data_IF_288051272167
#
_entry.id   IF_288051272167
#
_cell.length_a   1.000
_cell.length_b   1.000
_cell.length_c   1.000
_cell.angle_alpha   90.00
_cell.angle_beta   90.00
_cell.angle_gamma   90.00
#
_symmetry.space_group_name_H-M   'P 1'
#
loop_
_entity.id
_entity.type
_entity.pdbx_description
1 polymer ?
#
# COMPACT_ATOMS: atom_id res chain seq x y z
N UNK A 1 -0.89 -6.61 31.53
CA UNK A 1 -1.79 -6.81 30.56
C UNK A 1 -1.87 -7.63 29.62
N UNK A 2 -1.95 -8.62 29.66
CA UNK A 2 -1.27 -8.96 28.57
C UNK A 2 -2.43 -9.41 27.54
N UNK A 3 -2.82 -8.88 26.74
CA UNK A 3 -3.57 -9.29 25.08
C UNK A 3 -3.32 -10.56 24.74
N UNK A 4 -4.39 -11.41 24.89
CA UNK A 4 -4.69 -12.67 24.24
C UNK A 4 -4.78 -12.48 22.94
N UNK A 5 -4.48 -13.81 21.94
CA UNK A 5 -4.78 -13.63 20.69
C UNK A 5 -6.20 -13.45 20.40
N UNK A 6 -7.19 -14.32 21.15
CA UNK A 6 -8.60 -14.34 21.27
C UNK A 6 -9.40 -12.63 21.41
N UNK A 7 -8.51 -11.67 22.23
CA UNK A 7 -9.21 -10.05 22.64
C UNK A 7 -8.43 -9.23 20.40
N UNK A 8 -7.68 -9.98 20.11
CA UNK A 8 -7.36 -9.24 18.69
C UNK A 8 -8.08 -9.93 17.69
N UNK A 9 -8.50 -10.76 17.57
CA UNK A 9 -9.67 -11.48 16.87
C UNK A 9 -11.14 -11.17 16.84
N UNK A 10 -11.13 -10.27 18.03
CA UNK A 10 -12.75 -9.57 18.40
C UNK A 10 -12.50 -8.43 18.42
N UNK A 11 -11.34 -7.91 17.86
CA UNK A 11 -11.40 -6.37 17.88
C UNK A 11 -12.07 -5.86 16.41
N UNK A 12 -12.86 -4.54 16.68
CA UNK A 12 -13.86 -4.12 16.20
C UNK A 12 -12.33 -3.67 14.88
N UNK A 13 -11.57 -2.88 15.01
CA UNK A 13 -10.71 -2.68 14.34
C UNK A 13 -10.05 -3.76 13.43
N UNK A 14 -9.74 -4.47 13.36
CA UNK A 14 -9.42 -5.70 13.00
C UNK A 14 -10.47 -6.61 12.01
N UNK A 15 -11.67 -6.29 11.93
CA UNK A 15 -12.99 -7.09 11.56
C UNK A 15 -13.20 -6.63 9.47
N UNK A 16 -12.61 -5.54 9.85
CA UNK A 16 -12.79 -5.04 7.92
C UNK A 16 -10.84 -4.44 7.64
N UNK A 17 -10.74 -4.99 6.29
CA UNK A 17 -9.42 -4.37 6.04
C UNK A 17 -9.26 -2.40 6.04
N UNK A 18 -10.82 -2.34 5.52
CA UNK A 18 -11.44 -0.85 5.18
C UNK A 18 -11.01 0.36 6.75
N UNK A 19 -11.58 -0.48 8.37
CA UNK A 19 -10.95 0.53 9.53
C UNK A 19 -9.75 0.53 9.51
N UNK A 20 -9.11 -0.93 9.34
CA UNK A 20 -7.55 -0.42 9.84
C UNK A 20 -6.46 0.04 9.26
N UNK A 21 -6.72 -0.30 7.46
CA UNK A 21 -5.94 0.48 6.59
C UNK A 21 -6.33 2.05 6.21
N UNK A 22 -7.55 2.47 6.38
CA UNK A 22 -8.19 4.14 6.33
C UNK A 22 -7.35 4.98 7.31
N UNK A 23 -7.62 4.43 8.73
CA UNK A 23 -7.52 4.97 9.72
C UNK A 23 -5.60 5.12 9.97
N UNK A 24 -5.06 3.96 9.76
CA UNK A 24 -3.48 4.08 9.09
C UNK A 24 -2.76 4.82 8.28
N UNK A 25 -3.77 5.03 7.04
CA UNK A 25 -3.70 6.05 5.95
C UNK A 25 -3.68 7.84 6.32
N UNK A 26 -4.76 8.15 7.15
CA UNK A 26 -5.19 9.20 7.50
C UNK A 26 -3.80 9.52 8.55
N UNK A 27 -3.62 8.63 9.73
CA UNK A 27 -2.68 9.44 10.56
C UNK A 27 -0.86 9.36 9.41
N UNK A 28 -0.56 8.40 8.73
CA UNK A 28 -0.09 8.19 7.89
C UNK A 28 0.21 9.82 7.06
N UNK A 29 -0.65 9.92 6.88
CA UNK A 29 -0.99 11.37 5.80
C UNK A 29 -0.28 12.84 6.64
N UNK A 30 -1.05 12.84 7.90
CA UNK A 30 -0.59 13.92 9.20
C UNK A 30 0.47 13.83 9.37
N UNK A 31 0.88 12.56 9.73
CA UNK A 31 2.63 12.39 10.45
C UNK A 31 3.40 12.71 9.48
N UNK A 32 3.40 11.77 8.07
CA UNK A 32 4.45 12.15 6.81
C UNK A 32 4.34 13.47 6.27
N UNK A 33 3.43 14.11 5.93
CA UNK A 33 3.20 15.34 5.47
C UNK A 33 3.84 16.70 6.56
N UNK A 34 4.12 16.03 8.19
CA UNK A 34 4.57 17.00 9.15
C UNK A 34 6.19 16.56 8.77
N UNK A 35 6.61 15.60 8.93
CA UNK A 35 7.90 15.21 8.26
C UNK A 35 8.24 15.47 7.19
N UNK A 36 8.06 15.51 5.93
CA UNK A 36 8.56 15.85 4.87
C UNK A 36 8.20 17.36 4.34
N UNK A 37 7.00 18.21 5.10
CA UNK A 37 7.07 19.71 5.29
C UNK A 37 8.48 20.37 5.51
N UNK A 38 8.49 19.40 7.09
CA UNK A 38 9.74 19.84 7.80
C UNK A 38 11.09 19.65 6.81
N UNK A 39 11.52 18.82 6.20
CA UNK A 39 12.79 18.40 5.55
C UNK A 39 12.85 19.65 3.88
N UNK A 40 11.19 19.70 3.50
CA UNK A 40 11.36 20.83 2.55
C UNK A 40 11.85 21.81 3.33
N UNK A 41 11.06 23.27 3.64
CA UNK A 41 10.84 24.18 4.14
C UNK A 41 11.94 24.56 5.35
N UNK A 42 12.68 23.41 5.88
CA UNK A 42 13.31 23.91 6.56
C UNK A 42 15.19 23.44 6.28
N UNK A 43 15.39 22.39 5.26
CA UNK A 43 16.49 21.81 4.14
C UNK A 43 17.14 20.54 5.44
N UNK A 44 16.00 19.89 5.88
CA UNK A 44 16.94 18.97 7.02
C UNK A 44 17.30 17.48 5.69
N UNK A 45 18.60 17.35 6.33
CA UNK A 45 19.23 16.54 5.11
C UNK A 45 19.21 15.18 6.37
N UNK A 46 18.02 14.34 6.01
CA UNK A 46 17.64 12.57 6.20
C UNK A 46 18.85 11.82 5.75
N UNK A 47 19.66 12.16 4.80
CA UNK A 47 20.09 11.55 4.32
C UNK A 47 20.18 10.00 3.39
N UNK A 48 19.22 10.68 2.60
CA UNK A 48 18.18 9.40 1.21
C UNK A 48 19.48 8.92 0.54
N UNK A 49 20.71 8.62 0.48
CA UNK A 49 21.90 8.21 -0.19
C UNK A 49 21.61 8.60 -1.68
N UNK A 50 20.97 7.32 -2.41
CA UNK A 50 20.55 7.25 -4.23
C UNK A 50 19.61 7.44 -4.24
N UNK A 51 18.83 8.34 -3.52
CA UNK A 51 17.47 8.77 -3.47
C UNK A 51 17.36 10.90 -3.26
N UNK A 52 16.53 10.93 -4.24
CA UNK A 52 16.23 12.44 -3.83
C UNK A 52 15.19 12.45 -3.01
N UNK A 53 14.92 13.77 -1.39
CA UNK A 53 13.86 13.58 -0.94
C UNK A 53 12.51 14.45 -1.76
N UNK A 54 12.47 14.77 -2.94
CA UNK A 54 11.56 14.39 -3.89
C UNK A 54 11.10 13.12 -4.07
N UNK A 55 11.71 12.17 -4.88
CA UNK A 55 11.55 11.07 -5.24
C UNK A 55 11.22 10.54 -3.69
N UNK A 56 11.61 10.06 -2.90
CA UNK A 56 10.88 9.83 -1.64
C UNK A 56 9.71 9.88 -1.26
N UNK A 57 9.39 11.49 -0.94
CA UNK A 57 8.04 12.25 -1.37
C UNK A 57 7.43 10.97 -2.19
N UNK A 58 7.18 11.14 -3.03
CA UNK A 58 6.34 11.13 -4.45
C UNK A 58 6.28 8.91 -4.29
N UNK A 59 7.08 8.42 -3.83
CA UNK A 59 6.92 7.19 -3.19
C UNK A 59 6.49 6.86 -2.62
N UNK A 60 6.28 7.56 -1.04
CA UNK A 60 5.27 7.18 -0.26
C UNK A 60 3.98 7.80 -0.15
N UNK A 61 3.52 8.80 -0.67
CA UNK A 61 2.49 9.08 -1.54
C UNK A 61 1.76 8.04 -2.01
N UNK A 62 2.90 7.30 -3.07
CA UNK A 62 2.02 6.37 -4.25
C UNK A 62 1.92 5.06 -3.21
N UNK A 63 3.55 4.62 -3.17
CA UNK A 63 3.19 3.35 -2.38
C UNK A 63 2.72 3.15 -1.43
N UNK A 64 2.85 4.20 -0.18
CA UNK A 64 2.74 4.01 0.86
C UNK A 64 1.07 4.58 1.11
N UNK A 65 1.26 5.90 1.19
CA UNK A 65 -1.10 6.59 1.32
C UNK A 65 -1.91 5.57 0.88
N UNK A 66 -1.11 5.70 -0.79
CA UNK A 66 -2.22 5.45 -1.73
C UNK A 66 -2.49 3.58 -2.29
N UNK A 67 -1.31 3.02 -1.35
CA UNK A 67 -0.94 1.77 -1.21
C UNK A 67 -2.20 1.38 0.31
N UNK A 68 -1.97 2.37 1.28
CA UNK A 68 -2.81 1.89 2.16
C UNK A 68 -4.22 1.69 1.81
N UNK A 69 -4.86 2.83 1.23
CA UNK A 69 -6.20 2.80 0.67
C UNK A 69 -6.77 2.27 -0.43
N UNK A 70 -5.64 1.54 -1.09
CA UNK A 70 -6.05 0.63 -2.00
C UNK A 70 -6.24 -0.69 -1.26
N UNK A 71 -5.50 -1.51 -0.03
CA UNK A 71 -5.58 -2.10 0.66
C UNK A 71 -6.60 -2.00 1.47
N UNK A 72 -7.06 -0.98 1.84
CA UNK A 72 -8.31 -1.22 2.98
C UNK A 72 -9.49 -1.20 1.85
N UNK A 73 -9.83 -0.61 0.61
CA UNK A 73 -10.64 -0.78 0.05
C UNK A 73 -11.11 -1.93 -0.84
N UNK A 74 -9.59 -2.49 -1.24
CA UNK A 74 -9.28 -4.23 -1.65
C UNK A 74 -10.22 -5.23 -0.71
N UNK A 75 -9.60 -4.83 0.29
CA UNK A 75 -10.18 -6.48 1.22
C UNK A 75 -11.11 -5.85 1.34
N UNK A 76 -11.74 -5.19 1.30
CA UNK A 76 -13.48 -4.97 1.60
C UNK A 76 -14.26 -4.96 0.93
N UNK A 77 -14.12 -4.61 -0.87
CA UNK A 77 -14.38 -5.03 -2.06
C UNK A 77 -14.67 -6.20 -2.75
N UNK A 78 -13.60 -6.79 -2.05
CA UNK A 78 -13.60 -8.37 -2.90
C UNK A 78 -14.11 -9.47 -2.13
N UNK A 79 -14.52 -9.33 -1.26
CA UNK A 79 -15.00 -9.96 -0.11
C UNK A 79 -16.38 -9.66 0.04
N UNK A 80 -16.97 -8.80 -0.82
CA UNK A 80 -18.14 -8.52 -1.39
C UNK A 80 -18.39 -8.80 -3.16
N UNK A 81 -17.69 -8.97 -3.45
CA UNK A 81 -17.94 -9.55 -5.05
C UNK A 81 -17.50 -11.16 -5.10
N UNK A 82 -16.80 -11.01 -4.25
CA UNK A 82 -16.20 -13.07 -3.76
C UNK A 82 -17.24 -13.91 -3.09
N UNK A 83 -18.05 -13.21 -2.37
CA UNK A 83 -18.32 -14.25 -1.21
C UNK A 83 -17.68 -14.67 -0.29
N UNK A 84 -16.14 -14.98 -0.61
CA UNK A 84 -15.35 -15.48 0.66
C UNK A 84 -14.52 -13.90 1.37
N UNK A 85 -14.35 -14.69 2.58
CA UNK A 85 -13.85 -13.84 3.61
C UNK A 85 -11.86 -13.82 3.58
N UNK A 86 -11.98 -12.16 3.12
CA UNK A 86 -10.74 -11.56 3.04
C UNK A 86 -9.70 -11.95 4.65
N UNK A 87 -8.98 -11.35 4.49
CA UNK A 87 -7.97 -10.62 5.51
C UNK A 87 -8.71 -10.41 6.53
N UNK A 88 -8.81 -11.19 7.77
CA UNK A 88 -9.41 -10.47 8.94
C UNK A 88 -8.61 -10.76 10.27
N UNK A 89 -8.50 -9.70 11.23
CA UNK A 89 -8.25 -10.68 12.49
C UNK A 89 -6.74 -10.76 12.42
N UNK A 90 -5.95 -11.33 13.13
CA UNK A 90 -4.36 -11.69 13.27
C UNK A 90 -3.65 -11.52 11.80
N UNK A 91 -4.08 -12.56 10.93
CA UNK A 91 -3.61 -12.15 9.25
C UNK A 91 -3.76 -10.54 8.82
N UNK A 92 -4.79 -10.14 8.79
CA UNK A 92 -4.94 -8.57 8.70
C UNK A 92 -3.50 -7.31 9.44
N UNK A 93 -3.66 -7.44 10.84
CA UNK A 93 -2.89 -7.18 11.45
C UNK A 93 -1.36 -7.30 10.92
N UNK A 94 -1.25 -8.38 10.84
CA UNK A 94 0.38 -9.26 10.12
C UNK A 94 0.34 -8.26 8.67
N UNK A 95 0.00 -8.05 7.55
CA UNK A 95 -0.04 -7.41 6.94
C UNK A 95 -0.15 -5.57 7.25
N UNK A 96 -0.53 -5.16 8.28
CA UNK A 96 -0.74 -3.85 8.51
C UNK A 96 0.96 -3.56 9.21
N UNK A 97 1.29 -4.25 10.23
CA UNK A 97 2.50 -4.47 10.88
C UNK A 97 3.74 -4.14 9.69
N UNK A 98 3.02 -5.22 8.72
CA UNK A 98 4.45 -5.28 7.61
C UNK A 98 4.83 -3.80 6.84
N UNK A 99 3.10 -3.00 6.26
CA UNK A 99 3.11 -1.76 5.82
C UNK A 99 3.73 -0.67 6.78
N UNK A 100 3.46 -0.92 8.45
CA UNK A 100 3.83 0.07 9.14
C UNK A 100 5.35 -0.18 9.45
N UNK A 101 5.75 -1.20 9.47
CA UNK A 101 7.60 -1.21 9.24
C UNK A 101 8.45 -0.42 8.19
N UNK A 102 8.04 -0.89 7.05
CA UNK A 102 8.08 -0.21 5.70
C UNK A 102 8.25 1.46 6.48
N UNK A 103 7.26 2.29 6.21
CA UNK A 103 7.03 3.97 7.04
C UNK A 103 8.22 3.66 8.13
N UNK A 104 8.32 3.48 9.10
CA UNK A 104 9.56 3.22 10.10
C UNK A 104 10.51 3.64 9.89
N UNK A 105 10.64 2.50 8.56
CA UNK A 105 12.21 2.43 7.98
C UNK A 105 12.73 3.93 7.18
N UNK A 106 11.71 4.36 6.10
CA UNK A 106 11.71 5.41 5.42
C UNK A 106 12.13 6.68 5.94
N UNK A 107 11.55 6.49 7.65
CA UNK A 107 12.19 8.05 7.85
C UNK A 107 13.82 7.87 8.77
N UNK A 108 14.89 6.72 8.90
CA UNK A 108 15.88 6.63 9.02
C UNK A 108 16.81 7.39 7.49
N UNK A 109 16.03 7.22 6.78
CA UNK A 109 16.67 8.44 5.34
C UNK A 109 17.22 6.79 4.51
N UNK A 110 18.88 6.81 4.26
CA UNK A 110 19.54 5.84 3.39
C UNK A 110 19.71 4.34 4.65
N UNK A 111 20.09 4.81 6.00
CA UNK A 111 20.80 3.97 6.70
C UNK A 111 19.45 2.87 6.77
N UNK A 112 18.14 2.78 6.87
CA UNK A 112 17.33 1.13 6.91
C UNK A 112 16.32 1.19 5.05
N UNK A 113 17.29 2.15 3.99
CA UNK A 113 16.27 1.96 2.74
C UNK A 113 16.11 0.22 2.31
N UNK A 114 17.55 -0.42 2.61
CA UNK A 114 17.18 -1.77 1.88
C UNK A 114 16.21 -2.51 2.86
N UNK A 115 15.88 -1.78 4.41
CA UNK A 115 15.15 -2.82 4.99
C UNK A 115 13.60 -2.18 4.68
N UNK A 116 13.58 -1.32 4.60
CA UNK A 116 12.40 -0.63 4.33
C UNK A 116 11.54 -1.15 2.83
N UNK A 117 12.45 -0.70 2.33
CA UNK A 117 12.18 -1.39 0.33
C UNK A 117 11.67 -2.90 0.50
N UNK A 118 12.07 -3.60 1.37
CA UNK A 118 11.87 -5.20 1.95
C UNK A 118 10.43 -5.17 1.89
N UNK A 119 10.57 -4.56 3.07
CA UNK A 119 8.87 -4.52 3.88
C UNK A 119 7.89 -4.16 2.85
N UNK A 120 8.15 -2.49 1.92
CA UNK A 120 7.13 -2.38 1.10
C UNK A 120 7.36 -3.30 0.02
N UNK A 121 7.90 -4.35 -0.17
CA UNK A 121 7.64 -5.36 -1.05
C UNK A 121 6.79 -6.53 -0.74
N UNK A 122 7.14 -6.82 0.34
CA UNK A 122 6.41 -7.75 1.35
C UNK A 122 4.77 -7.74 1.39
N UNK A 123 4.59 -5.99 1.75
CA UNK A 123 3.63 -5.81 2.04
C UNK A 123 2.41 -5.75 0.60
N UNK A 124 3.07 -5.47 -0.37
CA UNK A 124 3.07 -5.42 -2.28
C UNK A 124 2.33 -6.88 -2.63
N UNK A 125 3.36 -7.73 -2.42
CA UNK A 125 3.19 -9.29 -2.66
C UNK A 125 2.03 -9.58 -1.80
N UNK A 126 2.68 -9.38 -0.32
CA UNK A 126 1.87 -9.89 0.33
C UNK A 126 -0.03 -9.64 0.17
N UNK A 127 -0.10 -7.82 -0.01
CA UNK A 127 -2.07 -7.76 -0.34
C UNK A 127 -2.05 -8.28 -1.77
N UNK A 128 -1.33 -8.47 -2.93
CA UNK A 128 -1.49 -9.17 -3.84
C UNK A 128 -1.98 -10.71 -3.66
N UNK A 129 -1.50 -11.63 -3.09
CA UNK A 129 -1.69 -12.98 -2.44
C UNK A 129 -3.03 -12.91 -1.84
N UNK A 130 -3.47 -11.74 -0.78
CA UNK A 130 -4.34 -11.64 0.12
C UNK A 130 -5.57 -11.56 -1.08
N UNK A 131 -6.05 -10.43 -1.61
CA UNK A 131 -6.55 -10.44 -2.83
C UNK A 131 -6.90 -11.43 -4.01
N UNK A 132 -5.78 -12.05 -4.56
CA UNK A 132 -5.72 -12.73 -5.38
C UNK A 132 -6.40 -13.98 -5.53
N UNK A 133 -6.12 -14.89 -3.99
CA UNK A 133 -6.84 -16.12 -3.68
C UNK A 133 -8.01 -16.11 -3.70
N UNK A 134 -8.85 -15.14 -2.93
CA UNK A 134 -10.72 -15.27 -4.06
C UNK A 134 -10.87 -14.91 -4.97
N UNK A 135 -10.45 -14.09 -5.22
CA UNK A 135 -10.65 -14.27 -6.89
C UNK A 135 -10.57 -15.36 -7.72
N UNK A 136 -9.54 -15.67 -8.08
CA UNK A 136 -9.35 -17.15 -8.24
C UNK A 136 -10.03 -18.53 -7.73
N UNK A 137 -10.36 -18.59 -6.00
CA UNK A 137 -11.25 -19.66 -5.45
C UNK A 137 -12.60 -19.21 -5.87
N UNK A 138 -13.30 -18.14 -6.32
CA UNK A 138 -14.82 -17.41 -6.68
C UNK A 138 -14.80 -17.74 -8.17
N UNK A 139 -13.81 -18.13 -8.98
CA UNK A 139 -13.71 -17.54 -10.64
C UNK A 139 -14.11 -16.30 -11.00
N UNK A 140 -13.51 -15.25 -10.41
CA UNK A 140 -14.30 -13.91 -10.68
C UNK A 140 -13.65 -13.39 -11.76
N UNK A 141 -13.31 -14.27 -12.98
CA UNK A 141 -12.59 -13.48 -14.33
C UNK A 141 -12.22 -12.25 -14.26
N UNK A 142 -13.85 -11.68 -14.51
CA UNK A 142 -13.68 -10.31 -14.76
C UNK A 142 -13.46 -9.05 -13.83
N UNK A 143 -12.09 -9.45 -12.66
CA UNK A 143 -11.92 -9.11 -11.74
C UNK A 143 -10.34 -9.19 -11.42
N UNK A 144 -9.97 -9.93 -12.62
CA UNK A 144 -8.79 -10.05 -13.09
C UNK A 144 -7.84 -9.29 -13.52
N UNK A 145 -8.30 -8.08 -14.01
CA UNK A 145 -7.57 -6.47 -13.77
C UNK A 145 -7.37 -5.54 -12.65
N UNK A 146 -7.75 -6.15 -11.65
CA UNK A 146 -7.43 -5.59 -10.29
C UNK A 146 -6.19 -6.15 -10.10
N UNK A 147 -5.86 -7.48 -10.39
CA UNK A 147 -4.81 -8.54 -9.86
C UNK A 147 -3.70 -8.16 -10.72
N UNK A 148 -3.45 -7.80 -12.25
CA UNK A 148 -2.85 -7.09 -13.03
C UNK A 148 -2.40 -5.64 -12.80
N UNK A 149 -3.37 -4.67 -12.34
CA UNK A 149 -2.77 -3.58 -11.38
C UNK A 149 -1.85 -3.82 -10.03
N UNK A 150 -2.18 -4.67 -9.56
CA UNK A 150 -1.52 -5.05 -8.14
C UNK A 150 -0.14 -5.61 -8.63
N UNK A 151 -0.43 -6.65 -9.86
CA UNK A 151 1.01 -7.04 -9.99
C UNK A 151 1.89 -5.48 -10.70
N UNK A 152 1.33 -4.83 -10.99
CA UNK A 152 2.13 -3.44 -12.05
C UNK A 152 3.04 -2.53 -11.11
N UNK A 153 1.74 -2.40 -9.63
CA UNK A 153 2.62 -1.87 -8.41
C UNK A 153 3.74 -2.40 -7.93
N UNK A 154 3.37 -3.77 -7.85
CA UNK A 154 4.45 -4.82 -7.09
C UNK A 154 5.59 -4.66 -7.79
N UNK A 155 5.90 -4.78 -9.33
CA UNK A 155 7.22 -4.36 -10.15
C UNK A 155 7.20 -3.15 -10.18
N UNK A 156 6.37 -2.10 -10.01
CA UNK A 156 6.90 -0.71 -9.99
C UNK A 156 7.80 -0.75 -8.45
N UNK A 157 6.87 -1.01 -7.12
CA UNK A 157 7.88 -1.35 -5.97
C UNK A 157 9.40 -2.16 -5.99
N UNK A 158 9.61 -2.72 -6.87
CA UNK A 158 10.52 -3.76 -6.83
C UNK A 158 11.72 -2.93 -7.53
N UNK A 159 11.12 -2.06 -8.92
CA UNK A 159 12.29 -1.01 -9.60
C UNK A 159 12.53 -0.17 -8.93
N UNK A 160 11.53 0.31 -7.50
CA UNK A 160 11.96 1.56 -6.64
C UNK A 160 12.88 1.10 -5.30
N UNK A 161 12.67 -0.42 -5.05
CA UNK A 161 13.82 -0.51 -3.89
C UNK A 161 15.31 -1.03 -4.67
N UNK A 162 15.33 -1.12 -5.98
CA UNK A 162 16.52 -1.23 -6.96
C UNK A 162 16.85 -0.23 -7.10
N UNK A 163 16.52 0.99 -6.93
CA UNK A 163 16.79 2.40 -7.05
C UNK A 163 17.48 2.73 -5.43
N UNK A 164 16.51 2.13 -4.63
CA UNK A 164 16.98 2.45 -3.07
C UNK A 164 18.49 2.19 -2.70
N UNK A 165 18.82 1.01 -3.06
CA UNK A 165 19.81 0.03 -2.71
C UNK A 165 21.52 0.62 -3.82
N UNK A 166 21.03 1.74 -4.92
CA UNK A 166 21.70 2.37 -5.35
C UNK A 166 22.35 1.36 -6.66
N UNK A 167 21.12 0.49 -7.36
CA UNK A 167 21.70 -0.23 -8.34
C UNK A 167 20.90 0.52 -9.35
N UNK A 168 20.38 1.21 -9.56
CA UNK A 168 20.20 2.22 -10.55
C UNK A 168 18.90 3.44 -10.41
N UNK A 169 19.55 4.70 -10.81
CA UNK A 169 18.98 5.81 -10.32
C UNK A 169 17.82 6.03 -11.56
N UNK A 170 18.12 5.56 -12.33
CA UNK A 170 16.64 5.50 -13.34
C UNK A 170 15.31 4.84 -12.65
N UNK A 171 15.70 3.85 -12.23
CA UNK A 171 14.38 2.48 -11.70
C UNK A 171 13.54 3.65 -10.80
N UNK A 172 13.89 4.62 -10.12
CA UNK A 172 13.18 5.58 -8.84
C UNK A 172 12.17 6.24 -10.13
N UNK A 173 12.24 6.83 -10.92
CA UNK A 173 11.24 7.47 -11.87
C UNK A 173 10.10 6.70 -12.68
N UNK A 174 10.73 5.80 -12.97
CA UNK A 174 10.06 4.90 -13.72
C UNK A 174 8.88 4.22 -12.36
N UNK A 175 9.60 3.93 -11.30
CA UNK A 175 8.55 3.32 -10.54
C UNK A 175 7.30 4.11 -9.94
N UNK A 176 7.90 5.56 -10.20
CA UNK A 176 7.12 5.97 -9.63
C UNK A 176 5.68 6.45 -10.94
N UNK A 177 6.34 6.83 -11.77
CA UNK A 177 5.48 6.68 -12.69
C UNK A 177 4.44 5.47 -13.34
N UNK A 178 4.88 3.98 -12.89
CA UNK A 178 3.89 2.88 -13.14
C UNK A 178 3.37 2.66 -11.62
N UNK A 179 3.76 3.25 -10.76
CA UNK A 179 2.79 3.54 -9.41
C UNK A 179 1.74 4.38 -9.81
N UNK A 180 2.12 5.83 -10.37
CA UNK A 180 1.16 6.80 -10.47
C UNK A 180 0.13 5.97 -11.51
N UNK A 181 0.36 6.01 -12.59
CA UNK A 181 -0.65 5.20 -13.88
C UNK A 181 -1.82 4.15 -13.81
N UNK A 182 -0.72 3.46 -12.70
CA UNK A 182 -1.22 2.03 -11.78
C UNK A 182 -2.42 2.26 -10.91
N UNK A 183 -1.86 3.14 -10.12
CA UNK A 183 -3.14 3.57 -9.11
C UNK A 183 -4.35 4.84 -9.83
N UNK A 184 -4.02 5.58 -10.82
CA UNK A 184 -4.98 5.98 -11.69
C UNK A 184 -5.98 5.17 -12.34
N UNK A 185 -4.96 4.15 -13.26
CA UNK A 185 -5.86 2.84 -13.97
C UNK A 185 -6.87 2.47 -12.80
N UNK A 186 -6.43 2.00 -11.49
CA UNK A 186 -7.03 1.40 -10.81
C UNK A 186 -8.38 2.11 -10.50
N UNK A 187 -8.41 3.62 -10.38
CA UNK A 187 -9.08 3.95 -9.44
C UNK A 187 -10.21 4.47 -10.69
N UNK A 188 -9.61 4.93 -12.16
CA UNK A 188 -10.56 4.46 -13.07
C UNK A 188 -11.58 3.88 -13.36
N UNK A 189 -10.83 2.52 -13.42
CA UNK A 189 -11.65 1.38 -13.28
C UNK A 189 -12.08 0.91 -11.98
N UNK A 190 -12.33 1.62 -11.20
CA UNK A 190 -13.54 1.43 -9.86
C UNK A 190 -14.65 2.62 -9.95
N UNK A 191 -14.45 3.52 -10.56
CA UNK A 191 -15.37 4.50 -10.79
C UNK A 191 -16.49 4.19 -11.69
N UNK A 192 -15.88 3.55 -13.01
CA UNK A 192 -16.74 2.84 -14.00
C UNK A 192 -17.67 1.64 -13.42
N UNK A 193 -17.42 1.50 -12.83
CA UNK A 193 -18.44 0.19 -12.15
C UNK A 193 -19.57 1.05 -11.06
N UNK A 194 -19.26 2.71 -10.61
CA UNK A 194 -20.08 2.98 -9.36
C UNK A 194 -21.08 3.57 -10.31
N UNK A 195 -20.77 4.38 -11.66
CA UNK A 195 -21.51 5.04 -12.03
C UNK A 195 -22.59 4.90 -12.52
N UNK A 196 -22.97 3.53 -13.08
CA UNK A 196 -24.07 2.96 -13.63
C UNK A 196 -25.31 2.58 -12.79
N UNK A 197 -24.84 2.51 -11.08
CA UNK A 197 -25.82 2.30 -10.27
C UNK A 197 -26.66 3.53 -9.86
N UNK A 198 -25.85 4.29 -10.17
CA UNK A 198 -26.52 6.31 -9.56
C UNK A 198 -27.39 6.71 -10.76
N UNK A 199 -27.39 5.98 -11.94
CA UNK A 199 -27.74 6.20 -13.40
C UNK A 199 -28.98 5.85 -12.93
N UNK A 200 -29.84 4.47 -12.44
CA UNK A 200 -31.06 4.00 -12.19
C UNK A 200 -31.15 4.00 -11.05
N UNK A 201 -31.33 4.71 -10.11
CA UNK A 201 -31.94 5.64 -8.85
C UNK A 201 -32.81 6.99 -9.53
#
# INVERSE_FOLDING_TARGET
>A
MAIAVGDLENAVVLQTGFRLFFLGAAWFALAFMAVWGSTYFFHLDLGFGALTPSQWHAHELIYGYAGAVIAGFLLTAVASWTNQNTLTGVPLLGLFLVWTLARFGWLWGGRLADLAGLFDLLFWVGLSFAIGRPIVAAKQWRQLAVLATLALLTVGQGSFYVAAIGWSEQSANLAIYLGLFGIVGLVLMMLQRGVPVFAQA
#
